data_IF_320575945245
#
_entry.id   IF_320575945245
#
_cell.length_a   1.000
_cell.length_b   1.000
_cell.length_c   1.000
_cell.angle_alpha   90.00
_cell.angle_beta   90.00
_cell.angle_gamma   90.00
#
_symmetry.space_group_name_H-M   'P 1'
#
loop_
_entity.id
_entity.type
_entity.pdbx_description
1 polymer ?
#
# COMPACT_ATOMS: atom_id res chain seq x y z
N UNK A 1 -3.02 19.88 0.66
CA UNK A 1 -2.69 18.72 1.61
C UNK A 1 -2.28 18.79 2.59
N UNK A 2 -2.87 17.74 3.73
CA UNK A 2 -2.75 17.22 4.96
C UNK A 2 -1.17 17.22 5.38
N UNK A 3 -1.11 17.43 6.16
CA UNK A 3 0.68 17.60 6.95
C UNK A 3 0.79 17.17 8.15
N UNK A 4 1.69 16.55 8.34
CA UNK A 4 1.81 15.84 9.81
C UNK A 4 3.29 15.84 9.99
N UNK A 5 4.05 16.51 11.34
CA UNK A 5 5.11 16.33 12.11
C UNK A 5 5.58 15.45 12.01
N UNK A 6 6.88 14.83 11.80
CA UNK A 6 7.37 13.88 11.95
C UNK A 6 8.23 14.62 13.63
N UNK A 7 8.41 13.65 14.73
CA UNK A 7 9.32 12.91 15.81
C UNK A 7 10.59 12.94 15.39
N UNK A 8 11.51 13.59 15.59
CA UNK A 8 12.80 13.43 14.72
C UNK A 8 13.81 13.50 16.37
N UNK A 9 13.97 12.04 16.90
CA UNK A 9 14.96 11.42 17.46
C UNK A 9 16.73 11.83 16.98
N UNK A 10 17.32 11.72 18.02
CA UNK A 10 18.83 11.86 17.61
C UNK A 10 19.32 11.01 16.70
N UNK A 11 19.98 11.52 15.50
CA UNK A 11 19.86 10.60 14.23
C UNK A 11 19.01 10.01 13.83
N UNK A 12 17.86 10.57 13.57
CA UNK A 12 16.64 10.32 12.70
C UNK A 12 17.30 11.52 11.20
N UNK A 13 17.22 10.31 10.19
CA UNK A 13 17.30 10.52 8.64
C UNK A 13 15.89 10.25 7.88
N UNK A 14 15.14 11.57 7.65
CA UNK A 14 13.83 11.51 6.82
C UNK A 14 13.20 13.36 6.39
N UNK A 15 12.04 13.09 6.20
CA UNK A 15 11.63 14.32 6.28
C UNK A 15 10.80 14.68 7.74
N UNK A 16 11.17 15.97 7.84
CA UNK A 16 10.79 16.97 8.85
C UNK A 16 9.31 17.30 9.13
N UNK A 17 8.77 17.01 7.73
CA UNK A 17 6.94 17.45 7.22
C UNK A 17 7.11 16.34 6.40
N UNK A 18 5.95 15.52 7.13
CA UNK A 18 5.19 14.25 5.82
C UNK A 18 4.14 15.50 5.35
N UNK A 19 3.66 14.78 3.99
CA UNK A 19 2.82 15.18 2.87
C UNK A 19 1.40 13.95 3.08
N UNK A 20 0.39 14.30 3.48
CA UNK A 20 -0.40 13.31 2.44
C UNK A 20 -0.77 13.11 1.63
N UNK A 21 -0.43 13.54 1.05
CA UNK A 21 -0.59 13.23 -0.41
C UNK A 21 0.99 12.28 -1.44
N UNK A 22 1.90 12.37 -0.47
CA UNK A 22 3.00 11.61 -0.69
C UNK A 22 3.05 10.24 -0.17
N UNK A 23 3.85 9.42 -0.81
CA UNK A 23 3.90 7.92 -0.26
C UNK A 23 5.93 8.16 0.14
N UNK A 24 5.91 7.61 1.37
CA UNK A 24 7.49 7.16 1.65
C UNK A 24 7.57 5.83 2.17
N UNK A 25 8.66 5.64 1.94
CA UNK A 25 9.50 4.28 2.00
C UNK A 25 10.60 4.10 3.68
N UNK A 26 10.18 3.40 4.41
CA UNK A 26 10.95 3.22 5.47
C UNK A 26 12.08 2.27 4.83
N UNK A 27 13.23 2.81 4.70
CA UNK A 27 14.16 1.52 4.67
C UNK A 27 14.97 1.42 5.97
N UNK A 28 14.77 0.27 6.43
CA UNK A 28 15.82 -0.68 7.54
C UNK A 28 17.17 -0.44 7.23
N UNK A 29 17.87 -0.17 8.57
CA UNK A 29 19.27 -0.74 8.74
C UNK A 29 19.23 -2.34 9.74
N UNK A 30 18.09 -2.14 10.71
CA UNK A 30 18.40 -3.09 11.62
C UNK A 30 16.37 -2.87 11.82
N UNK A 31 16.43 -4.10 11.87
CA UNK A 31 14.98 -4.89 12.03
C UNK A 31 14.49 -5.36 13.42
N UNK A 32 13.63 -5.77 14.02
CA UNK A 32 13.93 -6.71 15.28
C UNK A 32 13.11 -5.62 16.81
N UNK A 33 12.76 -6.09 17.80
CA UNK A 33 12.38 -5.42 18.70
C UNK A 33 12.88 -3.74 18.62
N UNK A 34 14.25 -4.07 18.48
CA UNK A 34 14.37 -2.40 17.74
C UNK A 34 14.90 -2.24 16.49
N UNK A 35 14.28 -1.58 16.25
CA UNK A 35 14.37 -1.26 14.43
C UNK A 35 15.23 0.39 14.41
N UNK A 36 16.02 0.31 13.39
CA UNK A 36 16.34 1.59 12.75
C UNK A 36 16.76 1.37 11.74
N UNK A 37 16.34 3.21 10.98
CA UNK A 37 16.80 3.29 9.23
C UNK A 37 16.28 4.47 9.21
N UNK A 38 15.66 4.70 7.89
CA UNK A 38 15.53 5.82 7.38
C UNK A 38 14.27 5.83 7.08
N UNK A 39 13.91 7.26 6.53
CA UNK A 39 12.43 7.87 5.64
C UNK A 39 13.04 8.33 4.35
N UNK A 40 12.25 7.39 2.92
CA UNK A 40 12.96 8.16 1.68
C UNK A 40 11.46 8.67 1.08
N UNK A 41 11.11 9.72 0.24
CA UNK A 41 9.90 9.95 -0.66
C UNK A 41 10.29 9.19 -1.67
N UNK A 42 9.00 8.44 -1.87
CA UNK A 42 8.92 8.09 -3.28
C UNK A 42 8.18 8.37 -4.05
N UNK A 43 6.92 8.88 -3.60
CA UNK A 43 6.36 10.22 -4.63
C UNK A 43 5.97 10.62 -3.85
N UNK A 44 6.37 12.10 -4.94
CA UNK A 44 5.62 12.97 -4.29
C UNK A 44 4.07 13.83 -5.13
N UNK A 45 3.35 13.84 -4.24
CA UNK A 45 1.75 13.86 -4.82
C UNK A 45 1.54 15.24 -5.75
N UNK A 46 2.17 16.00 -5.13
CA UNK A 46 1.88 17.93 -5.48
C UNK A 46 3.12 18.20 -7.23
N UNK A 47 3.96 17.25 -7.26
CA UNK A 47 4.00 17.62 -8.48
C UNK A 47 3.50 16.94 -9.74
N UNK A 48 1.94 16.14 -9.41
CA UNK A 48 1.74 14.77 -10.46
C UNK A 48 0.18 15.57 -10.06
N UNK A 49 -0.25 16.60 -9.41
CA UNK A 49 -1.69 17.54 -9.06
C UNK A 49 -2.07 16.85 -7.87
N UNK A 50 -1.93 16.05 -6.72
CA UNK A 50 -2.54 15.94 -5.55
C UNK A 50 -2.25 17.15 -4.62
N UNK A 51 -2.89 18.56 -4.76
CA UNK A 51 -2.44 19.62 -4.07
C UNK A 51 -3.65 19.81 -2.89
N UNK A 52 -4.79 19.23 -2.81
CA UNK A 52 -6.07 19.65 -2.35
C UNK A 52 -6.07 18.84 -0.72
N UNK A 53 -6.87 19.30 -0.13
CA UNK A 53 -6.47 18.50 1.49
C UNK A 53 -7.83 16.94 1.51
N UNK A 54 -9.04 17.02 0.27
CA UNK A 54 -9.57 15.68 -0.09
C UNK A 54 -8.89 14.84 -0.83
N UNK A 55 -7.83 15.04 -1.29
CA UNK A 55 -6.76 14.05 -2.47
C UNK A 55 -5.66 13.82 -1.34
N UNK A 56 -5.69 13.30 0.20
CA UNK A 56 -5.05 12.96 1.11
C UNK A 56 -4.74 11.18 0.46
N UNK A 57 -4.00 10.81 -0.04
CA UNK A 57 -3.72 9.32 -0.25
C UNK A 57 -4.39 8.22 1.22
N UNK A 58 -5.49 7.49 0.98
CA UNK A 58 -5.82 6.50 2.05
C UNK A 58 -6.05 4.99 2.27
N UNK A 59 -5.73 4.67 0.74
CA UNK A 59 -5.51 3.61 0.48
C UNK A 59 -4.30 3.44 -0.75
N UNK A 60 -3.41 2.68 -0.70
CA UNK A 60 -2.14 2.46 -1.63
C UNK A 60 -1.51 0.48 -2.00
N UNK A 61 -1.52 0.67 -3.35
CA UNK A 61 -1.03 -0.66 -4.17
C UNK A 61 0.20 -0.25 -5.39
N UNK A 62 1.08 -1.31 -5.30
CA UNK A 62 1.87 -0.85 -5.95
C UNK A 62 1.72 -2.26 -7.07
N UNK A 63 1.80 -2.11 -8.33
CA UNK A 63 1.90 -3.07 -9.47
C UNK A 63 3.16 -3.34 -10.17
N UNK A 64 3.13 -4.62 -9.83
CA UNK A 64 4.34 -5.10 -10.24
C UNK A 64 5.38 -5.15 -11.31
N UNK A 65 4.57 -3.83 -12.42
CA UNK A 65 5.67 -2.92 -13.00
C UNK A 65 6.13 -1.42 -12.39
N UNK A 66 5.79 -1.31 -11.45
CA UNK A 66 6.52 -0.30 -10.78
C UNK A 66 4.96 1.16 -10.93
N UNK A 67 3.81 0.72 -11.17
CA UNK A 67 2.74 1.83 -11.47
C UNK A 67 2.18 1.56 -9.96
N UNK A 68 1.43 2.45 -9.73
CA UNK A 68 1.27 2.99 -8.02
C UNK A 68 -0.26 3.12 -8.10
N UNK A 69 -1.14 2.30 -7.69
CA UNK A 69 -2.55 2.39 -7.20
C UNK A 69 -3.08 3.06 -5.86
N UNK A 70 -3.81 3.94 -6.21
CA UNK A 70 -4.39 4.98 -5.05
C UNK A 70 -5.91 5.20 -4.91
N UNK A 71 -5.96 5.11 -3.47
CA UNK A 71 -7.51 6.21 -3.60
C UNK A 71 -6.94 7.11 -2.91
N UNK A 72 -8.03 8.11 -2.62
CA UNK A 72 -8.37 9.40 -1.83
C UNK A 72 -9.52 9.52 -0.78
N UNK A 73 -8.97 10.23 0.24
CA UNK A 73 -9.70 10.87 1.73
C UNK A 73 -11.38 10.98 0.91
N UNK A 74 -11.37 12.10 -0.15
CA UNK A 74 -12.29 12.79 -0.77
C UNK A 74 -12.25 12.59 -2.61
N UNK A 75 -12.79 13.48 -3.00
CA UNK A 75 -12.82 13.98 -4.29
C UNK A 75 -11.43 14.40 -5.20
N UNK A 76 -11.08 13.71 -6.10
CA UNK A 76 -9.36 14.14 -6.42
C UNK A 76 -9.55 14.80 -7.85
N UNK A 77 -8.64 15.61 -8.48
CA UNK A 77 -8.68 16.26 -9.59
C UNK A 77 -7.24 16.31 -10.07
N UNK A 78 -6.70 15.59 -11.40
CA UNK A 78 -5.29 15.07 -11.42
C UNK A 78 -5.54 15.46 -13.17
N UNK A 79 -4.43 15.71 -14.04
CA UNK A 79 -4.43 15.39 -15.03
C UNK A 79 -4.20 13.72 -15.47
N UNK A 80 -5.43 13.58 -16.34
CA UNK A 80 -5.03 11.99 -17.01
C UNK A 80 -3.92 12.37 -18.25
N UNK A 81 -3.82 10.98 -18.83
CA UNK A 81 -2.69 10.57 -19.11
C UNK A 81 -3.09 11.06 -21.27
N UNK A 82 -4.43 11.45 -21.22
CA UNK A 82 -5.02 12.11 -22.40
C UNK A 82 -4.61 14.16 -22.02
N UNK A 83 -4.00 14.40 -21.29
CA UNK A 83 -3.95 15.92 -20.66
C UNK A 83 -5.62 16.85 -20.03
N UNK A 84 -6.05 15.92 -20.36
CA UNK A 84 -7.60 16.61 -19.82
C UNK A 84 -7.62 16.40 -18.22
N UNK A 85 -8.67 17.19 -17.40
CA UNK A 85 -8.66 16.54 -16.15
C UNK A 85 -9.43 15.54 -16.04
N UNK A 86 -9.33 14.57 -14.76
CA UNK A 86 -9.30 13.50 -14.40
C UNK A 86 -9.71 13.41 -13.37
N UNK A 87 -11.12 13.26 -13.00
CA UNK A 87 -12.10 13.20 -11.32
C UNK A 87 -12.26 11.92 -11.34
N UNK A 88 -11.24 11.41 -9.63
CA UNK A 88 -12.03 10.51 -9.12
C UNK A 88 -12.07 10.82 -7.86
N UNK A 89 -13.49 9.74 -7.32
CA UNK A 89 -14.00 9.86 -6.38
C UNK A 89 -13.47 8.93 -5.00
N UNK A 90 -13.91 9.29 -3.95
CA UNK A 90 -13.47 8.39 -2.53
C UNK A 90 -13.41 7.15 -3.00
N UNK A 91 -14.31 6.31 -3.37
CA UNK A 91 -14.38 5.17 -4.03
C UNK A 91 -13.60 4.69 -5.14
N UNK A 92 -13.35 5.58 -5.65
CA UNK A 92 -12.46 5.48 -6.93
C UNK A 92 -10.83 5.06 -6.97
N UNK A 93 -10.23 4.13 -7.47
CA UNK A 93 -9.08 4.26 -7.87
C UNK A 93 -8.41 4.96 -8.91
N UNK A 94 -7.06 5.68 -8.98
CA UNK A 94 -6.53 5.80 -9.69
C UNK A 94 -4.77 5.15 -10.07
N UNK A 95 -4.81 4.96 -10.74
CA UNK A 95 -3.70 4.38 -11.85
C UNK A 95 -2.29 5.05 -11.88
N UNK A 96 -1.40 5.41 -11.12
CA UNK A 96 -0.10 6.28 -11.56
C UNK A 96 1.10 5.53 -12.54
N UNK A 97 1.49 5.65 -13.41
CA UNK A 97 2.20 5.42 -14.10
C UNK A 97 3.41 6.01 -14.33
N UNK A 98 4.42 6.26 -13.63
CA UNK A 98 5.56 6.91 -13.35
C UNK A 98 6.57 6.74 -14.42
N UNK A 99 6.87 8.27 -14.46
CA UNK A 99 8.13 8.12 -15.29
C UNK A 99 9.76 8.75 -15.12
N UNK A 100 9.61 9.28 -13.62
CA UNK A 100 10.24 9.29 -12.40
C UNK A 100 9.46 9.61 -11.11
N UNK A 101 10.28 9.25 -10.36
CA UNK A 101 9.71 8.59 -8.42
C UNK A 101 10.87 9.81 -7.69
N UNK A 102 10.77 9.94 -6.42
CA UNK A 102 11.39 11.16 -5.78
C UNK A 102 10.85 12.56 -5.34
N UNK A 103 11.90 12.93 -5.19
CA UNK A 103 11.26 14.36 -5.20
C UNK A 103 10.69 15.30 -6.27
N UNK A 104 11.09 14.79 -7.83
CA UNK A 104 10.37 15.64 -9.02
C UNK A 104 9.67 14.24 -9.53
N UNK A 105 8.45 14.12 -9.35
CA UNK A 105 7.69 12.68 -9.30
C UNK A 105 6.95 13.24 -10.76
N UNK A 106 7.17 12.41 -11.77
CA UNK A 106 6.65 12.80 -13.13
C UNK A 106 5.92 11.50 -13.56
N UNK A 107 4.86 11.79 -14.09
CA UNK A 107 4.09 10.71 -14.80
C UNK A 107 2.74 10.87 -15.43
N UNK A 108 1.89 9.71 -15.38
CA UNK A 108 0.79 9.75 -15.98
C UNK A 108 -0.38 9.21 -15.21
N UNK A 109 -1.77 10.05 -15.37
CA UNK A 109 -2.72 9.19 -14.10
C UNK A 109 -3.44 8.77 -15.44
N UNK A 110 -4.53 7.45 -14.76
CA UNK A 110 -5.81 6.86 -15.30
C UNK A 110 -6.47 6.49 -14.26
N UNK A 111 -7.72 6.56 -14.63
CA UNK A 111 -8.82 5.74 -13.75
C UNK A 111 -8.45 4.02 -13.56
N UNK A 112 -8.24 3.92 -12.50
CA UNK A 112 -8.40 2.07 -12.37
C UNK A 112 -9.65 1.43 -12.45
N UNK A 113 -10.43 2.11 -11.40
CA UNK A 113 -11.34 1.64 -11.28
C UNK A 113 -12.40 2.79 -11.21
N UNK A 114 -13.67 2.81 -11.66
CA UNK A 114 -14.78 3.36 -10.61
C UNK A 114 -15.51 2.67 -10.24
N UNK A 115 -15.65 2.70 -8.78
CA UNK A 115 -16.60 2.32 -8.01
C UNK A 115 -17.48 3.62 -7.84
N UNK A 116 -17.81 4.12 -8.05
CA UNK A 116 -19.56 4.98 -8.43
C UNK A 116 -19.97 4.03 -9.84
N UNK A 117 -19.45 3.82 -10.53
CA UNK A 117 -19.84 2.52 -11.36
C UNK A 117 -20.50 1.65 -11.33
N UNK A 118 -19.38 1.11 -10.29
CA UNK A 118 -19.73 -0.77 -9.50
C UNK A 118 -20.36 -0.69 -8.31
N UNK A 119 -21.04 0.48 -8.50
CA UNK A 119 -22.44 0.42 -6.98
C UNK A 119 -22.05 1.05 -5.50
N UNK A 120 -20.69 1.20 -5.42
CA UNK A 120 -20.30 1.65 -4.37
C UNK A 120 -20.47 3.28 -4.57
N UNK A 121 -21.67 3.79 -3.59
CA UNK A 121 -22.46 5.18 -3.55
C UNK A 121 -22.92 5.88 -2.02
N UNK A 122 -22.65 4.74 -1.12
CA UNK A 122 -22.74 5.45 0.18
C UNK A 122 -21.64 5.88 1.06
N UNK A 123 -21.80 6.87 1.73
CA UNK A 123 -20.75 7.62 2.71
C UNK A 123 -19.74 6.61 3.11
N UNK A 124 -19.93 5.33 3.44
CA UNK A 124 -19.39 4.40 3.64
C UNK A 124 -19.00 3.26 3.14
N UNK A 125 -19.00 3.24 2.01
CA UNK A 125 -18.80 2.62 0.86
C UNK A 125 -17.70 3.12 -0.28
N UNK A 126 -16.33 3.94 0.52
CA UNK A 126 -15.46 4.69 0.63
C UNK A 126 -14.05 3.37 0.16
N UNK A 127 -13.17 3.11 -0.65
CA UNK A 127 -12.01 2.27 -0.56
C UNK A 127 -11.19 2.62 0.50
N UNK A 128 -10.93 1.65 1.49
CA UNK A 128 -10.01 1.86 2.65
C UNK A 128 -8.76 0.74 2.22
N UNK A 129 -8.58 -0.01 1.37
CA UNK A 129 -7.69 -0.78 1.25
C UNK A 129 -7.77 -1.39 0.19
N UNK A 130 -6.35 -1.85 -0.35
CA UNK A 130 -6.45 -2.02 -1.88
C UNK A 130 -5.16 -3.19 -2.01
N UNK A 131 -5.06 -4.27 -2.62
CA UNK A 131 -4.66 -5.19 -2.67
C UNK A 131 -4.18 -5.56 -4.52
N UNK A 132 -3.23 -5.76 -5.28
CA UNK A 132 -3.15 -6.26 -6.55
C UNK A 132 -2.54 -7.28 -6.68
N UNK A 133 -3.57 -7.90 -7.38
CA UNK A 133 -2.61 -9.74 -7.86
C UNK A 133 -2.88 -9.92 -9.51
N UNK A 134 -1.63 -9.33 -10.38
CA UNK A 134 -2.19 -9.18 -11.31
C UNK A 134 -3.19 -7.97 -11.97
N UNK A 135 -4.30 -8.72 -12.72
CA UNK A 135 -5.84 -8.37 -12.97
C UNK A 135 -6.16 -7.76 -11.88
N UNK A 136 -6.76 -8.89 -10.95
CA UNK A 136 -7.22 -8.97 -10.14
C UNK A 136 -7.06 -8.10 -9.07
N UNK A 137 -8.07 -7.16 -8.50
CA UNK A 137 -8.59 -5.70 -7.49
C UNK A 137 -9.09 -6.64 -6.09
N UNK A 138 -8.31 -6.50 -5.28
CA UNK A 138 -8.81 -6.35 -3.97
C UNK A 138 -8.96 -5.31 -2.95
N UNK A 139 -10.60 -5.42 -2.54
CA UNK A 139 -10.74 -3.69 -1.99
C UNK A 139 -11.37 -4.07 -0.31
N UNK A 140 -11.22 -3.19 0.22
CA UNK A 140 -12.05 -3.24 1.83
C UNK A 140 -12.99 -2.09 1.83
N UNK A 141 -13.96 -1.57 2.21
CA UNK A 141 -14.31 -0.62 2.19
C UNK A 141 -14.53 0.19 3.58
N UNK A 142 -14.89 1.49 3.42
CA UNK A 142 -14.74 2.23 5.34
C UNK A 142 -15.96 1.54 6.17
N UNK A 143 -16.69 1.13 5.38
CA UNK A 143 -17.39 0.59 6.60
C UNK A 143 -18.79 -0.83 5.80
N UNK A 144 -19.94 -0.70 6.01
CA UNK A 144 -20.94 -2.00 5.21
C UNK A 144 -21.17 -1.09 4.29
N UNK A 145 -20.83 -2.40 2.79
CA UNK A 145 -21.00 -2.10 1.21
C UNK A 145 -22.04 -3.04 0.87
N UNK A 146 -22.22 -2.33 -0.14
CA UNK A 146 -23.70 -2.96 -1.25
C UNK A 146 -23.54 -3.01 -2.61
N UNK A 147 -22.88 -3.39 -3.70
CA UNK A 147 -22.18 -3.75 -4.98
C UNK A 147 -22.95 -4.80 -5.47
N UNK A 148 -23.67 -4.65 -6.62
CA UNK A 148 -24.60 -5.62 -7.48
C UNK A 148 -25.27 -6.76 -6.63
N UNK A 149 -25.86 -5.94 -5.27
CA UNK A 149 -26.76 -7.08 -4.38
C UNK A 149 -25.43 -8.05 -3.40
N UNK A 150 -24.44 -8.00 -3.83
CA UNK A 150 -23.38 -8.34 -2.65
C UNK A 150 -23.82 -7.72 -1.59
N UNK A 151 -23.25 -7.98 -0.18
CA UNK A 151 -23.64 -7.20 0.73
C UNK A 151 -22.24 -7.65 1.90
N UNK A 152 -21.35 -6.58 2.27
CA UNK A 152 -20.47 -6.64 3.37
C UNK A 152 -20.46 -6.08 4.09
N UNK A 153 -19.62 -6.01 5.13
CA UNK A 153 -19.04 -4.88 6.26
C UNK A 153 -17.89 -4.66 5.67
N UNK A 154 -17.21 -3.60 6.56
CA UNK A 154 -15.24 -3.09 6.69
C UNK A 154 -14.93 -4.17 7.02
N UNK A 155 -14.70 -5.17 7.46
CA UNK A 155 -14.28 -6.20 8.12
C UNK A 155 -13.93 -7.44 6.79
N UNK A 156 -14.78 -7.22 5.60
CA UNK A 156 -14.81 -8.20 4.37
C UNK A 156 -13.81 -7.61 3.67
N UNK A 157 -13.44 -8.32 2.71
CA UNK A 157 -12.48 -8.26 1.37
C UNK A 157 -13.40 -8.42 0.37
N UNK A 158 -13.61 -7.39 -0.48
CA UNK A 158 -14.08 -7.11 -2.01
C UNK A 158 -13.08 -8.26 -3.08
N UNK A 159 -13.77 -9.11 -3.76
CA UNK A 159 -12.55 -9.40 -5.14
C UNK A 159 -13.43 -8.74 -6.50
N UNK A 160 -12.47 -8.09 -7.26
CA UNK A 160 -12.91 -8.26 -8.89
C UNK A 160 -11.62 -9.11 -9.59
N UNK A 161 -12.03 -10.27 -9.87
CA UNK A 161 -11.44 -11.24 -10.43
C UNK A 161 -10.44 -10.59 -11.84
N UNK A 162 -11.48 -9.34 -12.63
CA UNK A 162 -11.50 -9.67 -13.94
C UNK A 162 -12.52 -8.00 -13.80
N UNK A 163 -12.21 -7.19 -15.05
CA UNK A 163 -12.90 -6.16 -15.57
C UNK A 163 -13.56 -6.85 -16.74
N UNK A 164 -15.11 -6.35 -16.30
CA UNK A 164 -15.49 -5.45 -15.79
C UNK A 164 -16.09 -6.37 -14.47
N UNK A 165 -16.32 -5.91 -13.15
CA UNK A 165 -16.34 -6.20 -12.00
C UNK A 165 -17.31 -7.05 -11.76
N UNK A 166 -17.54 -8.40 -11.61
CA UNK A 166 -18.20 -9.46 -11.14
C UNK A 166 -17.91 -9.74 -9.54
N UNK A 167 -18.33 -8.68 -8.61
CA UNK A 167 -17.59 -8.77 -7.37
C UNK A 167 -18.27 -10.13 -6.81
N UNK A 168 -17.07 -10.67 -6.02
CA UNK A 168 -17.05 -12.13 -4.55
C UNK A 168 -16.50 -11.18 -3.22
N UNK A 169 -17.21 -11.64 -2.57
CA UNK A 169 -15.66 -11.79 -1.30
C UNK A 169 -14.35 -12.57 -1.56
N UNK A 170 -13.72 -12.45 -1.15
CA UNK A 170 -12.54 -12.81 -1.15
C UNK A 170 -12.15 -13.70 0.51
N UNK A 171 -12.87 -12.54 1.49
CA UNK A 171 -12.75 -12.79 3.07
C UNK A 171 -14.25 -12.63 3.30
N UNK A 172 -14.69 -12.73 4.18
CA UNK A 172 -16.02 -12.97 5.36
C UNK A 172 -15.46 -12.64 6.30
N UNK A 173 -15.23 -11.83 7.01
CA UNK A 173 -14.27 -11.05 8.14
C UNK A 173 -15.27 -11.85 9.27
N UNK A 174 -17.24 -11.09 9.09
CA UNK A 174 -17.95 -11.08 10.38
C UNK A 174 -17.43 -13.43 10.59
N UNK A 175 -17.28 -13.96 9.44
CA UNK A 175 -17.25 -15.79 9.69
C UNK A 175 -15.90 -15.90 10.52
N UNK A 176 -14.87 -15.04 10.81
CA UNK A 176 -13.69 -15.35 11.52
C UNK A 176 -13.34 -14.04 12.72
N UNK A 177 -14.50 -13.83 13.16
CA UNK A 177 -14.31 -12.85 14.23
C UNK A 177 -14.10 -11.15 13.91
N UNK A 178 -14.09 -10.82 12.83
CA UNK A 178 -13.72 -9.41 12.10
C UNK A 178 -15.57 -8.36 11.73
N UNK A 179 -16.38 -9.19 12.80
CA UNK A 179 -17.67 -8.74 12.98
C UNK A 179 -17.50 -7.15 13.27
N UNK A 180 -18.36 -6.26 12.63
CA UNK A 180 -17.64 -4.61 13.10
C UNK A 180 -16.19 -4.43 13.10
N UNK A 181 -15.22 -4.76 13.00
CA UNK A 181 -14.28 -4.68 12.57
C UNK A 181 -13.58 -3.97 10.97
N UNK A 182 -12.83 -3.26 10.70
CA UNK A 182 -12.80 -2.83 9.70
C UNK A 182 -11.07 -3.34 9.35
N UNK A 183 -10.71 -3.52 8.08
CA UNK A 183 -9.21 -3.77 7.52
C UNK A 183 -9.46 -2.55 6.38
N UNK A 184 -8.28 -1.91 7.27
CA UNK A 184 -7.65 -0.31 6.66
C UNK A 184 -6.72 -0.76 5.79
N UNK A 185 -5.68 -1.90 5.57
CA UNK A 185 -5.09 -2.33 5.26
C UNK A 185 -4.82 -3.89 5.07
N UNK A 186 -4.22 -4.48 3.45
CA UNK A 186 -3.98 -5.84 3.50
C UNK A 186 -2.79 -6.01 2.05
N UNK A 187 -1.97 -7.60 2.41
CA UNK A 187 -1.75 -7.81 1.02
C UNK A 187 -1.38 -9.20 1.49
N UNK A 188 -1.27 -9.74 -0.06
CA UNK A 188 -0.73 -11.23 -0.17
C UNK A 188 -0.19 -11.66 -1.05
N UNK A 189 1.17 -12.09 -0.10
CA UNK A 189 1.90 -12.91 -1.48
C UNK A 189 3.17 -11.91 -1.13
N UNK A 190 4.39 -12.16 -2.00
CA UNK A 190 5.79 -11.92 -1.60
C UNK A 190 5.26 -10.20 -2.67
N UNK A 191 6.20 -9.16 -2.03
CA UNK A 191 6.10 -8.16 -2.65
C UNK A 191 7.08 -7.70 -4.38
N UNK A 192 6.28 -7.01 -5.16
CA UNK A 192 7.12 -6.63 -6.84
C UNK A 192 8.58 -6.05 -6.09
N UNK A 193 9.68 -6.74 -6.97
CA UNK A 193 11.13 -7.01 -7.75
C UNK A 193 11.68 -5.28 -7.65
N UNK A 194 10.69 -4.22 -8.08
CA UNK A 194 10.67 -2.86 -8.24
C UNK A 194 11.01 -2.04 -6.96
N UNK A 195 11.25 -2.57 -5.86
CA UNK A 195 10.89 -2.65 -4.03
C UNK A 195 12.39 -3.12 -4.01
N UNK A 196 13.47 -3.86 -4.79
CA UNK A 196 14.44 -4.41 -3.95
C UNK A 196 15.67 -3.47 -4.44
N UNK A 197 16.54 -2.83 -3.55
CA UNK A 197 17.88 -2.26 -3.75
C UNK A 197 18.11 -2.09 -2.02
N UNK A 198 18.71 -2.92 -1.15
CA UNK A 198 20.51 -2.86 -0.76
C UNK A 198 20.25 -3.91 -0.21
N UNK A 199 21.50 -4.69 -0.40
CA UNK A 199 22.51 -5.40 0.65
C UNK A 199 21.79 -6.17 1.60
N UNK A 200 21.82 -7.57 2.04
CA UNK A 200 21.92 -8.04 2.80
C UNK A 200 23.06 -7.81 3.75
N UNK A 201 23.00 -7.16 5.32
CA UNK A 201 23.79 -7.40 6.09
C UNK A 201 23.95 -9.13 6.36
N UNK A 202 25.47 -9.81 6.46
CA UNK A 202 25.40 -11.11 6.33
C UNK A 202 25.36 -11.10 7.78
N UNK A 203 24.87 -12.18 8.42
CA UNK A 203 24.69 -12.06 10.07
C UNK A 203 25.67 -12.96 10.95
N UNK A 204 25.91 -11.87 11.56
CA UNK A 204 27.42 -12.34 12.87
C UNK A 204 26.75 -13.56 13.60
N UNK A 205 27.07 -14.50 12.64
CA UNK A 205 27.57 -15.60 13.37
C UNK A 205 28.68 -15.85 14.29
N UNK A 206 28.56 -15.33 15.17
CA UNK A 206 29.98 -15.86 15.88
C UNK A 206 29.68 -15.18 17.78
N UNK A 207 28.50 -15.49 18.22
CA UNK A 207 28.97 -15.53 19.70
C UNK A 207 29.40 -17.23 20.17
N UNK A 208 30.66 -17.71 19.98
CA UNK A 208 31.15 -19.02 20.82
C UNK A 208 31.21 -18.53 22.41
N UNK A 209 30.19 -20.25 22.98
CA UNK A 209 30.89 -20.27 23.96
C UNK A 209 30.24 -21.78 24.29
N UNK A 210 31.00 -22.64 24.43
CA UNK A 210 30.63 -24.50 23.99
C UNK A 210 30.01 -25.26 25.31
N UNK A 211 29.28 -26.40 24.44
CA UNK A 211 29.22 -27.39 25.23
C UNK A 211 28.90 -28.38 23.77
N UNK A 212 29.68 -29.40 22.73
CA UNK A 212 29.70 -30.98 23.04
C UNK A 212 28.54 -31.79 22.98
N UNK A 213 27.65 -32.41 21.80
CA UNK A 213 27.75 -33.46 21.26
C UNK A 213 27.68 -33.79 19.62
N UNK A 214 28.13 -35.18 19.40
CA UNK A 214 28.57 -35.22 18.07
C UNK A 214 27.23 -35.56 16.89
N UNK A 215 27.61 -34.99 15.59
CA UNK A 215 27.78 -35.70 14.17
C UNK A 215 26.40 -36.50 13.63
N UNK A 216 26.51 -35.95 12.70
CA UNK A 216 25.63 -36.62 11.75
C UNK A 216 24.70 -35.43 10.21
N UNK A 217 25.64 -35.09 9.47
CA UNK A 217 25.27 -35.75 8.25
C UNK A 217 24.28 -34.92 7.33
N UNK A 218 24.42 -34.01 6.64
CA UNK A 218 24.06 -33.82 5.56
C UNK A 218 22.49 -33.42 4.93
N UNK A 219 22.78 -31.87 4.07
CA UNK A 219 21.90 -31.86 3.11
C UNK A 219 20.43 -31.35 3.44
N UNK A 220 20.24 -29.77 3.68
CA UNK A 220 19.51 -29.14 3.16
C UNK A 220 19.81 -27.71 2.35
N UNK A 221 20.85 -28.02 1.30
CA UNK A 221 20.57 -26.71 0.41
C UNK A 221 18.85 -26.17 -0.05
N UNK A 222 18.34 -24.89 0.97
CA UNK A 222 17.57 -24.48 0.35
C UNK A 222 17.88 -22.62 0.82
N UNK A 223 18.63 -22.28 -0.43
CA UNK A 223 18.30 -21.13 -0.86
C UNK A 223 17.39 -19.94 -0.17
N UNK A 224 17.44 -19.32 1.00
CA UNK A 224 16.86 -18.17 1.87
C UNK A 224 17.11 -17.08 1.12
N UNK A 225 15.85 -17.17 0.03
CA UNK A 225 15.67 -15.95 -0.47
C UNK A 225 15.09 -14.85 0.79
N UNK A 226 15.50 -14.63 1.66
CA UNK A 226 15.09 -13.79 3.01
C UNK A 226 14.11 -12.77 2.28
N UNK A 227 12.83 -13.42 2.37
CA UNK A 227 11.77 -12.38 1.98
C UNK A 227 11.62 -10.73 2.65
N UNK A 228 12.46 -9.90 1.36
CA UNK A 228 12.51 -8.70 2.23
C UNK A 228 10.68 -7.84 2.06
N UNK A 229 10.39 -7.92 4.15
CA UNK A 229 9.78 -7.49 4.46
C UNK A 229 9.54 -6.19 4.35
N UNK A 230 8.83 -5.27 3.42
CA UNK A 230 8.76 -3.81 3.44
C UNK A 230 7.18 -3.13 3.88
N UNK A 231 7.05 -2.16 4.87
CA UNK A 231 5.44 -1.77 5.16
C UNK A 231 5.43 -0.67 4.27
N UNK A 232 4.43 -0.19 3.68
CA UNK A 232 4.19 0.99 3.22
C UNK A 232 2.72 0.81 3.60
N UNK A 233 2.87 2.15 4.52
CA UNK A 233 1.51 2.77 5.15
C UNK A 233 0.87 4.31 4.50
N UNK A 234 -0.10 4.03 4.11
CA UNK A 234 -0.88 5.13 3.87
C UNK A 234 -1.26 5.95 5.05
N UNK A 235 -0.36 6.78 5.78
CA UNK A 235 -0.01 7.75 6.86
C UNK A 235 -1.65 8.69 6.99
N UNK A 236 -2.71 7.86 7.53
CA UNK A 236 -4.11 8.71 7.81
C UNK A 236 -4.02 9.30 9.18
N UNK A 237 -3.17 10.20 9.58
CA UNK A 237 -3.00 11.05 10.87
C UNK A 237 -5.09 11.23 11.12
N UNK A 238 -5.62 10.92 11.80
CA UNK A 238 -6.96 11.43 12.69
C UNK A 238 -6.84 13.04 13.48
#
# INVERSE_FOLDING_TARGET
ASTSRMYRPPGYVGPGTLYNTNIYAFVPTTLGWETAGTFELIFDGSDVGLDRNTENIDALAFGADGSIVISTLGTATVRGNNGAPLWAKDQDLLLFTPTTLGEETTGSWQLRFDGTAAGLRAPDEDIWGVWLNQDALYLTTRGDFVVDGLRGGGGDILLCDAAPCAFTKALEGSAIGLAHERIDGFSFGPLPALVTAARAVPSNEEMTDEANDEIGDDLLDDNDSALEIRSYLPLVVH
#
